data_IF_550121870972
#
_entry.id   IF_550121870972
#
_cell.length_a   1.000
_cell.length_b   1.000
_cell.length_c   1.000
_cell.angle_alpha   90.00
_cell.angle_beta   90.00
_cell.angle_gamma   90.00
#
_symmetry.space_group_name_H-M   'P 1'
#
loop_
_entity.id
_entity.type
_entity.pdbx_description
1 polymer ?
#
# COMPACT_ATOMS: atom_id res chain seq x y z
N UNK A 1 23.04 -16.75 62.03
CA UNK A 1 23.48 -16.36 60.99
C UNK A 1 22.14 -15.39 60.04
N UNK A 2 22.60 -14.37 59.91
CA UNK A 2 20.99 -13.74 59.68
C UNK A 2 22.57 -12.62 58.46
N UNK A 3 22.51 -13.38 57.15
CA UNK A 3 23.21 -12.50 56.63
C UNK A 3 22.68 -11.34 55.67
N UNK A 4 22.21 -10.18 55.55
CA UNK A 4 22.15 -9.17 54.58
C UNK A 4 22.80 -8.48 53.78
N UNK A 5 23.04 -8.94 52.82
CA UNK A 5 23.93 -7.92 52.20
C UNK A 5 23.13 -6.15 51.46
N UNK A 6 24.67 -5.79 51.99
CA UNK A 6 24.69 -3.78 51.94
C UNK A 6 24.22 -3.36 50.28
N UNK A 7 23.45 -2.54 50.79
CA UNK A 7 23.67 -1.25 49.55
C UNK A 7 25.04 -0.17 49.12
N UNK A 8 25.66 -0.85 48.08
CA UNK A 8 26.52 -0.37 47.66
C UNK A 8 26.30 0.28 45.82
N UNK A 9 26.10 1.65 46.74
CA UNK A 9 25.61 2.51 45.47
C UNK A 9 27.06 2.90 45.00
N UNK A 10 26.92 2.78 43.32
CA UNK A 10 27.71 2.76 42.39
C UNK A 10 27.44 4.25 41.50
N UNK A 11 28.04 5.04 41.56
CA UNK A 11 27.94 6.59 40.53
C UNK A 11 28.03 6.28 39.56
N UNK A 12 27.40 6.97 38.56
CA UNK A 12 28.11 7.18 37.12
C UNK A 12 29.24 8.83 37.19
N UNK A 13 30.50 8.15 36.92
CA UNK A 13 31.77 9.33 36.83
C UNK A 13 32.32 9.27 35.75
N UNK A 14 32.47 10.07 34.88
CA UNK A 14 33.14 10.25 33.43
C UNK A 14 34.07 9.32 33.28
N UNK A 15 34.46 9.13 32.20
CA UNK A 15 35.93 8.79 31.61
C UNK A 15 35.68 9.41 30.11
N UNK A 16 36.49 10.70 30.53
CA UNK A 16 37.02 10.96 28.80
C UNK A 16 37.96 10.06 28.33
N UNK A 17 37.56 9.41 26.98
CA UNK A 17 38.68 8.83 26.15
C UNK A 17 38.48 9.63 24.60
N UNK A 18 39.87 10.17 24.73
CA UNK A 18 39.86 10.62 23.11
C UNK A 18 40.08 9.51 22.01
N UNK A 19 39.47 9.32 21.23
CA UNK A 19 39.83 8.88 19.59
C UNK A 19 39.45 10.10 18.69
N UNK A 20 40.30 10.70 18.30
CA UNK A 20 40.27 11.88 17.23
C UNK A 20 40.47 10.73 15.74
N UNK A 21 39.19 10.25 14.89
CA UNK A 21 39.64 10.49 13.32
C UNK A 21 38.28 9.56 13.12
N UNK A 22 37.50 10.44 12.72
CA UNK A 22 36.20 9.98 11.79
C UNK A 22 36.19 10.82 10.66
N UNK A 23 36.02 10.43 9.31
CA UNK A 23 35.85 11.17 8.14
C UNK A 23 34.55 11.91 8.10
N UNK A 24 34.45 13.37 7.46
CA UNK A 24 33.35 14.10 7.55
C UNK A 24 32.22 12.99 7.29
N UNK A 25 30.97 12.82 7.52
CA UNK A 25 29.83 12.42 7.75
C UNK A 25 29.14 12.94 6.29
N UNK A 26 29.55 12.28 4.89
CA UNK A 26 28.68 12.88 3.78
C UNK A 26 27.27 12.95 4.15
N UNK A 27 26.27 13.71 3.71
CA UNK A 27 25.07 14.05 3.92
C UNK A 27 24.24 13.17 2.69
N UNK A 28 23.80 12.51 2.69
CA UNK A 28 22.76 12.39 1.66
C UNK A 28 22.40 13.15 1.11
N UNK A 29 23.35 13.85 -0.69
CA UNK A 29 22.56 14.35 -1.21
C UNK A 29 21.83 13.65 -1.66
N UNK A 30 20.72 13.74 -1.54
CA UNK A 30 19.03 13.46 -2.42
C UNK A 30 19.33 14.23 -4.04
N UNK A 31 20.19 13.13 -4.87
CA UNK A 31 20.13 13.86 -6.09
C UNK A 31 18.51 13.57 -6.45
N UNK A 32 18.27 15.01 -7.49
CA UNK A 32 16.47 14.60 -7.89
C UNK A 32 16.39 13.50 -8.68
N UNK A 33 15.90 12.57 -8.39
CA UNK A 33 15.16 11.43 -9.02
C UNK A 33 15.07 11.92 -10.52
N UNK A 34 15.74 11.61 -11.54
CA UNK A 34 14.94 12.57 -12.72
C UNK A 34 13.88 12.15 -13.09
N UNK A 35 12.90 12.35 -13.09
CA UNK A 35 11.39 12.00 -13.48
C UNK A 35 11.73 10.78 -14.75
N UNK A 36 11.31 10.54 -15.00
CA UNK A 36 11.34 8.87 -15.78
C UNK A 36 11.27 9.55 -17.15
N UNK A 37 12.00 9.45 -18.13
CA UNK A 37 12.20 9.75 -19.61
C UNK A 37 11.01 8.95 -20.22
N UNK A 38 10.61 7.99 -19.28
CA UNK A 38 9.12 7.29 -19.33
C UNK A 38 7.80 8.03 -18.88
N UNK A 39 6.78 8.52 -19.64
CA UNK A 39 5.66 9.33 -19.16
C UNK A 39 4.22 8.32 -17.92
N UNK A 40 5.24 6.85 -17.93
CA UNK A 40 4.13 5.98 -17.38
C UNK A 40 4.82 5.32 -16.24
N UNK A 41 5.73 5.60 -15.51
CA UNK A 41 6.36 5.35 -14.05
C UNK A 41 6.11 5.78 -13.19
N UNK A 42 5.65 7.19 -13.02
CA UNK A 42 5.10 7.96 -12.08
C UNK A 42 3.80 7.61 -11.44
N UNK A 43 4.01 7.43 -9.95
CA UNK A 43 2.95 6.59 -9.36
C UNK A 43 2.12 8.18 -9.59
N UNK A 44 0.68 7.86 -9.40
CA UNK A 44 -0.45 8.29 -10.38
C UNK A 44 -0.51 9.44 -9.43
N UNK A 45 -1.03 10.61 -9.61
CA UNK A 45 -1.37 11.75 -8.76
C UNK A 45 -1.79 11.33 -7.89
N UNK A 46 -1.20 11.62 -6.51
CA UNK A 46 -1.88 11.35 -4.91
C UNK A 46 -3.53 12.45 -5.02
N UNK A 47 -3.77 13.04 -5.70
CA UNK A 47 -5.04 13.79 -6.03
C UNK A 47 -6.03 13.01 -6.36
N UNK A 48 -5.28 12.09 -7.67
CA UNK A 48 -6.29 11.33 -8.37
C UNK A 48 -6.66 9.77 -7.84
N UNK A 49 -8.19 9.95 -7.64
CA UNK A 49 -9.06 8.66 -7.28
C UNK A 49 -10.04 7.99 -8.18
N UNK A 50 -10.05 6.66 -8.10
CA UNK A 50 -10.90 6.13 -8.97
C UNK A 50 -12.51 5.83 -7.59
N UNK A 51 -13.54 5.97 -8.98
CA UNK A 51 -14.92 5.34 -8.02
C UNK A 51 -14.92 3.81 -7.84
N UNK A 52 -15.87 3.28 -6.33
CA UNK A 52 -16.25 2.22 -6.23
C UNK A 52 -16.17 1.29 -7.27
N UNK A 53 -17.02 1.50 -8.42
CA UNK A 53 -16.97 0.07 -9.63
C UNK A 53 -15.25 0.03 -10.21
N UNK A 54 -14.77 1.18 -10.39
CA UNK A 54 -13.87 1.14 -11.22
C UNK A 54 -13.08 0.46 -9.90
N UNK A 55 -12.65 0.35 -8.97
CA UNK A 55 -11.65 0.33 -7.76
C UNK A 55 -12.02 -1.36 -7.63
N UNK A 56 -13.23 -2.07 -7.68
CA UNK A 56 -13.87 -3.67 -7.18
C UNK A 56 -13.32 -4.14 -9.04
N UNK A 57 -13.53 -3.30 -9.89
CA UNK A 57 -13.12 -4.13 -11.13
C UNK A 57 -11.43 -4.16 -11.31
N UNK A 58 -10.83 -3.26 -11.01
CA UNK A 58 -9.59 -3.13 -10.76
C UNK A 58 -8.65 -4.44 -9.75
N UNK A 59 -9.32 -4.11 -8.92
CA UNK A 59 -8.45 -4.89 -7.48
C UNK A 59 -9.45 -6.54 -7.16
N UNK A 60 -10.38 -6.77 -8.53
CA UNK A 60 -11.12 -8.09 -8.87
C UNK A 60 -12.02 -8.43 -7.68
N UNK A 61 -12.52 -7.45 -7.11
CA UNK A 61 -13.02 -7.60 -5.66
C UNK A 61 -14.95 -7.46 -6.19
N UNK A 62 -16.02 -7.93 -5.33
CA UNK A 62 -17.67 -7.33 -5.76
C UNK A 62 -17.45 -5.80 -4.73
N UNK A 63 -18.60 -5.26 -5.33
CA UNK A 63 -19.09 -4.63 -4.38
C UNK A 63 -19.15 -4.46 -2.43
N UNK A 64 -20.17 -5.52 -2.53
CA UNK A 64 -20.10 -6.06 -0.71
C UNK A 64 -18.74 -6.16 -0.36
N UNK A 65 -17.67 -6.93 -0.58
CA UNK A 65 -16.42 -6.96 -0.03
C UNK A 65 -15.82 -5.27 -0.17
N UNK A 66 -15.98 -4.40 -0.92
CA UNK A 66 -15.43 -3.03 -0.69
C UNK A 66 -16.30 -2.26 0.08
N UNK A 67 -17.86 -2.59 0.41
CA UNK A 67 -18.16 -1.79 0.98
C UNK A 67 -17.91 -2.48 2.70
N UNK A 68 -18.05 -3.98 3.03
CA UNK A 68 -18.11 -4.57 4.22
C UNK A 68 -16.30 -4.18 4.63
N UNK A 69 -15.47 -3.73 3.62
CA UNK A 69 -13.62 -3.53 4.42
C UNK A 69 -14.19 -2.04 4.73
N UNK A 70 -14.74 -0.96 3.99
CA UNK A 70 -14.60 0.21 3.99
C UNK A 70 -15.28 0.46 5.67
N UNK A 71 -16.75 0.10 5.47
CA UNK A 71 -17.21 0.19 6.88
C UNK A 71 -16.66 -0.76 8.53
N UNK A 72 -15.82 -1.28 8.13
CA UNK A 72 -15.07 -1.75 9.19
C UNK A 72 -13.55 -1.66 9.36
N UNK A 73 -13.22 -0.29 8.32
CA UNK A 73 -12.51 0.05 8.31
C UNK A 73 -10.57 -0.88 7.63
N UNK A 74 -10.94 -1.82 7.11
CA UNK A 74 -9.78 -2.78 6.72
C UNK A 74 -9.41 -1.68 5.63
N UNK A 75 -10.27 -1.18 4.80
CA UNK A 75 -9.62 -0.38 3.42
C UNK A 75 -10.60 0.77 3.01
N UNK A 76 -10.35 2.48 3.59
CA UNK A 76 -11.24 2.90 3.41
C UNK A 76 -10.85 4.19 2.62
N UNK A 77 -11.24 4.46 1.37
CA UNK A 77 -11.26 5.74 0.80
C UNK A 77 -10.60 6.80 0.80
N UNK A 78 -9.03 6.85 0.62
CA UNK A 78 -8.00 8.11 0.73
C UNK A 78 -8.77 9.66 -0.02
N UNK A 79 -8.58 9.48 -1.09
CA UNK A 79 -9.43 10.52 -1.63
C UNK A 79 -10.18 11.02 -1.45
N UNK A 80 -11.67 10.72 -1.43
CA UNK A 80 -12.51 11.21 -1.15
C UNK A 80 -13.61 10.45 -0.01
N UNK A 81 -14.15 10.15 0.96
CA UNK A 81 -14.59 9.73 1.92
C UNK A 81 -16.32 9.99 1.33
N UNK A 82 -17.50 8.74 1.86
CA UNK A 82 -18.77 9.54 2.10
C UNK A 82 -19.59 10.85 2.79
N UNK A 83 -19.90 11.62 2.42
CA UNK A 83 -20.09 13.10 2.54
C UNK A 83 -21.86 13.13 1.95
N UNK A 84 -22.72 12.12 2.88
CA UNK A 84 -24.27 12.46 2.41
C UNK A 84 -24.65 11.85 1.54
N UNK A 85 -26.17 11.92 0.97
CA UNK A 85 -26.47 11.42 0.09
C UNK A 85 -25.94 12.06 -1.46
N UNK A 86 -25.66 11.56 -2.10
CA UNK A 86 -24.76 11.69 -3.83
C UNK A 86 -23.68 11.80 -3.65
N UNK A 87 -22.84 11.20 -2.39
CA UNK A 87 -21.68 11.56 -2.39
C UNK A 87 -20.47 10.52 -3.20
N UNK A 88 -19.58 10.41 -3.81
CA UNK A 88 -18.89 9.42 -4.16
C UNK A 88 -17.59 9.15 -3.34
N UNK A 89 -17.08 7.78 -3.18
CA UNK A 89 -15.97 7.13 -2.22
C UNK A 89 -14.89 7.54 -3.58
N UNK A 90 -14.28 8.29 -3.74
CA UNK A 90 -12.89 8.26 -4.39
C UNK A 90 -11.40 7.51 -3.37
N UNK A 91 -11.24 6.33 -4.23
CA UNK A 91 -10.22 5.69 -3.61
C UNK A 91 -9.01 5.93 -4.46
N UNK A 92 -7.53 6.06 -3.64
CA UNK A 92 -6.09 6.27 -4.30
C UNK A 92 -5.48 5.07 -5.09
N UNK A 93 -4.54 5.07 -5.84
CA UNK A 93 -3.58 3.77 -6.08
C UNK A 93 -3.51 2.86 -5.16
N UNK A 94 -3.27 3.67 -4.05
CA UNK A 94 -2.75 3.16 -2.91
C UNK A 94 -3.87 2.09 -2.26
N UNK A 95 -5.00 2.91 -2.08
CA UNK A 95 -6.16 2.05 -1.34
C UNK A 95 -6.12 0.90 -2.77
N UNK A 96 -6.34 0.95 -3.53
CA UNK A 96 -6.95 -0.16 -4.51
C UNK A 96 -5.73 -1.35 -4.93
N UNK A 97 -4.28 -0.99 -3.75
CA UNK A 97 -3.20 -2.04 -4.07
C UNK A 97 -3.43 -2.35 -2.98
N UNK A 98 -3.97 -1.86 -2.00
CA UNK A 98 -4.44 -2.34 -0.37
C UNK A 98 -5.25 -3.26 -0.84
N UNK A 99 -6.54 -3.15 -1.69
CA UNK A 99 -7.83 -4.05 -1.80
C UNK A 99 -7.08 -5.41 -2.73
N UNK A 100 -6.12 -5.18 -3.36
CA UNK A 100 -5.45 -6.26 -4.29
C UNK A 100 -4.97 -7.09 -2.90
N UNK A 101 -4.25 -6.77 -2.61
CA UNK A 101 -3.11 -7.41 -1.53
C UNK A 101 -4.46 -8.55 -0.80
N UNK A 102 -5.66 -7.17 -0.04
CA UNK A 102 -6.47 -8.18 1.13
C UNK A 102 -6.69 -9.11 0.22
N UNK A 103 -7.07 -9.16 -1.10
CA UNK A 103 -8.20 -9.81 -2.15
C UNK A 103 -6.97 -11.42 -2.17
N UNK A 104 -6.18 -11.29 -2.39
CA UNK A 104 -4.56 -12.43 -2.57
C UNK A 104 -4.38 -12.80 -1.48
N UNK A 105 -4.75 -12.17 0.09
CA UNK A 105 -4.25 -12.57 1.65
C UNK A 105 -5.70 -13.58 1.58
N UNK A 106 -6.73 -13.23 1.51
CA UNK A 106 -8.11 -13.73 1.74
C UNK A 106 -8.01 -15.35 0.93
N UNK A 107 -8.10 -14.90 -0.35
CA UNK A 107 -8.05 -16.09 -1.37
C UNK A 107 -7.02 -17.39 -1.01
N UNK A 108 -5.94 -16.94 -0.37
CA UNK A 108 -4.85 -17.85 0.48
C UNK A 108 -5.34 -18.99 1.81
N UNK A 109 -6.51 -18.06 2.33
CA UNK A 109 -7.14 -18.51 3.39
C UNK A 109 -6.34 -17.69 4.92
N UNK A 110 -5.87 -16.90 4.51
CA UNK A 110 -5.18 -15.99 5.61
C UNK A 110 -6.75 -15.23 6.37
N UNK A 111 -6.35 -15.87 7.74
CA UNK A 111 -7.61 -14.81 9.02
C UNK A 111 -7.96 -13.77 8.58
N UNK A 112 -8.84 -12.87 8.86
CA UNK A 112 -9.06 -11.43 8.69
C UNK A 112 -8.03 -10.84 9.51
N UNK A 113 -8.05 -11.53 10.65
CA UNK A 113 -7.07 -10.61 11.94
C UNK A 113 -5.67 -10.66 11.42
N UNK A 114 -4.93 -11.42 10.79
CA UNK A 114 -3.93 -11.32 10.00
C UNK A 114 -3.74 -10.43 9.05
N UNK A 115 -4.68 -10.39 7.91
CA UNK A 115 -5.09 -8.96 7.25
C UNK A 115 -4.71 -7.87 7.62
N UNK A 116 -5.09 -7.55 8.64
CA UNK A 116 -5.52 -6.43 9.49
C UNK A 116 -4.34 -6.10 9.45
N UNK A 117 -3.67 -6.70 10.62
CA UNK A 117 -2.23 -6.42 10.59
C UNK A 117 -1.23 -6.22 9.31
N UNK A 118 -1.01 -6.98 8.73
CA UNK A 118 -0.57 -7.02 6.99
C UNK A 118 -0.78 -5.03 6.64
N UNK A 119 -1.81 -5.14 6.85
CA UNK A 119 -2.92 -3.57 5.89
C UNK A 119 -2.21 -2.50 6.97
N UNK A 120 -2.36 -2.60 8.02
CA UNK A 120 -1.34 -1.32 8.63
C UNK A 120 0.07 -1.34 8.43
N UNK A 121 0.77 -2.33 8.60
CA UNK A 121 2.03 -1.93 8.13
C UNK A 121 1.92 -1.53 6.23
N UNK A 122 1.40 -1.82 5.43
CA UNK A 122 0.98 -1.23 3.96
C UNK A 122 1.16 0.27 4.42
N UNK A 123 0.12 0.85 5.14
CA UNK A 123 -0.57 2.05 5.62
C UNK A 123 0.52 3.03 5.99
N UNK A 124 1.54 2.94 6.72
CA UNK A 124 2.49 3.62 7.37
C UNK A 124 3.30 3.88 6.10
N UNK A 125 3.64 3.23 5.32
CA UNK A 125 4.38 3.75 4.36
C UNK A 125 4.28 3.95 3.02
N UNK A 126 5.43 5.17 2.29
CA UNK A 126 4.85 5.32 0.76
C UNK A 126 4.71 4.50 -0.03
N UNK A 127 3.98 4.67 -1.12
CA UNK A 127 3.80 4.16 -2.50
C UNK A 127 5.43 3.63 -2.60
N UNK A 128 6.65 4.24 -3.15
CA UNK A 128 7.87 3.80 -3.79
C UNK A 128 7.99 3.22 -2.31
N UNK A 129 8.12 2.61 -1.55
CA UNK A 129 9.00 1.94 -0.23
C UNK A 129 7.88 0.52 -0.64
N UNK A 130 6.51 0.43 -0.75
CA UNK A 130 5.63 -0.49 -1.03
C UNK A 130 6.53 -1.93 -2.28
N UNK A 131 7.06 -1.14 -2.97
CA UNK A 131 7.89 -1.96 -4.46
C UNK A 131 8.56 -2.73 -3.94
N UNK A 132 9.61 -2.05 -2.58
CA UNK A 132 10.79 -3.42 -1.75
C UNK A 132 10.13 -4.89 -0.94
N UNK A 133 8.70 -4.51 -1.02
CA UNK A 133 8.14 -5.32 0.02
C UNK A 133 7.79 -6.74 -0.54
N UNK A 134 7.95 -7.85 0.43
CA UNK A 134 7.36 -9.00 0.39
C UNK A 134 6.84 -9.77 1.02
N UNK A 135 5.30 -9.60 1.41
CA UNK A 135 4.28 -10.27 2.43
C UNK A 135 4.50 -11.44 2.58
N UNK A 136 5.00 -12.50 3.10
CA UNK A 136 5.22 -13.60 3.56
C UNK A 136 3.94 -14.06 4.54
N UNK A 137 3.76 -15.33 4.29
CA UNK A 137 2.49 -15.74 4.90
C UNK A 137 2.62 -17.20 5.31
N UNK A 138 2.49 -18.51 6.79
CA UNK A 138 2.85 -19.44 7.45
C UNK A 138 1.31 -20.13 7.32
N UNK A 139 0.13 -18.99 7.30
CA UNK A 139 -1.25 -18.76 7.87
C UNK A 139 -1.64 -18.64 8.89
N UNK A 140 -0.73 -18.24 9.71
CA UNK A 140 -1.18 -17.97 10.72
C UNK A 140 -0.49 -16.37 11.57
N UNK A 141 0.59 -15.93 10.83
CA UNK A 141 1.31 -15.23 11.15
C UNK A 141 1.70 -14.42 9.52
N UNK A 142 1.74 -13.03 9.62
CA UNK A 142 1.96 -12.57 8.08
C UNK A 142 3.86 -11.87 8.68
N UNK A 143 4.58 -12.04 7.59
CA UNK A 143 5.44 -11.10 7.65
C UNK A 143 6.42 -10.18 6.56
N UNK A 144 6.50 -8.97 6.87
CA UNK A 144 6.99 -8.32 6.02
C UNK A 144 8.84 -8.62 5.60
N UNK A 145 8.84 -8.87 4.42
CA UNK A 145 10.12 -9.39 4.28
C UNK A 145 10.77 -8.23 2.93
N UNK A 146 11.52 -7.55 3.16
CA UNK A 146 12.85 -6.36 2.01
C UNK A 146 14.07 -7.02 2.14
N UNK A 147 14.57 -8.32 2.29
CA UNK A 147 15.67 -8.78 2.34
C UNK A 147 15.68 -10.00 1.73
N UNK A 148 16.60 -11.03 1.07
CA UNK A 148 16.98 -12.27 1.25
C UNK A 148 16.98 -12.79 2.07
N UNK A 149 17.80 -12.53 2.99
CA UNK A 149 18.39 -13.41 4.53
C UNK A 149 16.96 -12.92 5.03
N UNK A 150 16.17 -11.95 5.18
CA UNK A 150 14.98 -12.41 6.05
C UNK A 150 13.65 -13.80 5.57
N UNK A 151 13.74 -13.73 3.92
CA UNK A 151 13.25 -14.83 3.61
C UNK A 151 13.93 -16.18 3.83
N UNK A 152 15.10 -16.46 3.92
CA UNK A 152 15.88 -17.61 4.31
C UNK A 152 15.60 -17.62 5.78
N UNK A 153 15.67 -16.52 6.72
CA UNK A 153 15.05 -16.74 7.90
C UNK A 153 13.86 -17.51 8.03
N UNK A 154 12.97 -16.93 8.07
CA UNK A 154 11.56 -17.61 7.69
C UNK A 154 11.46 -18.69 7.10
N UNK A 155 12.15 -19.31 6.05
CA UNK A 155 12.44 -20.77 5.78
C UNK A 155 12.56 -22.06 6.09
N UNK A 156 13.97 -21.48 6.97
CA UNK A 156 14.79 -22.40 7.95
C UNK A 156 13.95 -22.91 8.72
N UNK A 157 12.89 -22.64 9.07
CA UNK A 157 11.63 -23.20 10.44
C UNK A 157 11.12 -24.26 9.68
N UNK A 158 11.39 -24.25 8.26
CA UNK A 158 10.92 -25.53 8.11
C UNK A 158 9.27 -26.22 7.41
N UNK A 159 8.73 -24.97 7.39
CA UNK A 159 7.57 -24.57 7.69
C UNK A 159 7.18 -24.31 5.92
N UNK A 160 6.16 -24.35 5.47
CA UNK A 160 5.40 -23.58 4.28
C UNK A 160 5.07 -22.02 4.26
N UNK A 161 5.43 -21.08 3.17
CA UNK A 161 5.04 -20.18 2.92
C UNK A 161 4.34 -19.52 1.73
N UNK A 162 3.55 -18.87 2.20
CA UNK A 162 2.82 -18.07 0.68
C UNK A 162 3.23 -16.66 0.51
N UNK A 163 4.14 -16.47 -0.32
CA UNK A 163 4.70 -14.72 -0.60
C UNK A 163 3.76 -14.28 -2.10
N UNK A 164 3.35 -13.03 -1.21
CA UNK A 164 2.81 -12.10 -1.96
C UNK A 164 4.33 -10.56 -2.31
N UNK A 165 4.47 -10.88 -3.44
CA UNK A 165 5.44 -9.41 -3.86
C UNK A 165 4.84 -8.51 -3.93
N UNK A 166 4.72 -7.65 -3.58
CA UNK A 166 4.17 -6.13 -3.96
C UNK A 166 4.20 -5.18 -4.83
N UNK A 167 5.76 -5.47 -5.21
CA UNK A 167 6.23 -5.18 -6.66
C UNK A 167 5.46 -5.56 -8.02
N UNK A 168 5.11 -6.66 -7.63
CA UNK A 168 4.43 -7.92 -8.43
C UNK A 168 2.65 -7.12 -8.85
N UNK A 169 2.34 -6.99 -7.76
CA UNK A 169 0.92 -6.59 -7.80
C UNK A 169 0.51 -4.56 -8.10
N UNK A 170 2.07 -4.23 -7.47
CA UNK A 170 1.89 -2.75 -7.97
C UNK A 170 1.77 -2.63 -9.34
N UNK A 171 2.97 -3.19 -10.30
CA UNK A 171 3.33 -3.46 -11.54
C UNK A 171 2.04 -3.58 -12.35
N UNK A 172 1.07 -4.72 -11.91
CA UNK A 172 -0.08 -5.20 -12.12
C UNK A 172 -0.92 -3.83 -12.16
N UNK A 173 -0.88 -3.47 -11.26
CA UNK A 173 -2.20 -2.62 -11.25
C UNK A 173 -1.84 -1.05 -11.96
N UNK A 174 -0.87 -0.72 -12.02
CA UNK A 174 -0.61 0.53 -13.05
C UNK A 174 -0.99 -0.22 -14.39
N UNK A 175 -0.52 -1.28 -14.62
CA UNK A 175 -0.87 -1.31 -15.95
C UNK A 175 -2.82 -1.29 -15.67
N UNK A 176 -3.58 -2.27 -14.79
CA UNK A 176 -5.02 -1.87 -15.21
C UNK A 176 -5.19 -0.69 -14.66
N UNK A 177 -4.68 0.24 -14.04
CA UNK A 177 -5.45 1.39 -14.04
C UNK A 177 -5.59 1.99 -14.73
N UNK A 178 -4.46 2.33 -15.98
CA UNK A 178 -4.46 3.45 -17.06
C UNK A 178 -5.87 3.00 -18.10
N UNK A 179 -6.46 1.95 -17.97
CA UNK A 179 -7.87 1.65 -18.25
C UNK A 179 -9.17 2.19 -18.01
N UNK A 180 -8.55 2.94 -16.55
CA UNK A 180 -9.91 3.51 -15.98
C UNK A 180 -9.65 4.84 -15.44
N UNK A 181 -10.96 5.46 -15.94
CA UNK A 181 -11.47 7.25 -15.93
C UNK A 181 -10.90 7.48 -13.67
N UNK A 182 -10.05 8.34 -14.05
CA UNK A 182 -9.21 8.56 -12.88
C UNK A 182 -10.02 10.22 -12.38
N UNK A 183 -10.39 10.71 -11.50
CA UNK A 183 -11.24 11.66 -11.03
C UNK A 183 -10.21 12.43 -9.71
N UNK A 184 -9.75 13.70 -10.10
CA UNK A 184 -9.44 14.70 -9.38
C UNK A 184 -10.05 15.28 -8.39
N UNK A 185 -9.60 15.13 -6.78
CA UNK A 185 -10.43 15.59 -5.59
C UNK A 185 -9.97 16.83 -5.77
N UNK A 186 -9.55 17.94 -6.44
CA UNK A 186 -9.37 19.27 -6.58
C UNK A 186 -10.69 19.95 -7.97
N UNK A 187 -11.66 19.23 -8.31
CA UNK A 187 -12.19 19.47 -9.59
C UNK A 187 -11.71 19.82 -10.32
N UNK A 188 -10.15 19.74 -10.86
CA UNK A 188 -9.74 19.67 -11.91
C UNK A 188 -10.23 18.72 -13.08
N UNK A 189 -9.27 18.51 -14.32
CA UNK A 189 -9.63 17.55 -15.00
C UNK A 189 -9.84 16.47 -14.89
N UNK A 190 -11.17 15.55 -15.25
CA UNK A 190 -10.89 14.27 -15.32
C UNK A 190 -10.20 13.64 -15.73
N UNK A 191 -9.25 12.40 -15.66
CA UNK A 191 -7.90 11.73 -16.40
C UNK A 191 -9.32 10.89 -17.32
N UNK A 192 -9.54 10.80 -18.68
CA UNK A 192 -10.72 10.23 -19.15
C UNK A 192 -9.96 8.90 -19.68
N UNK A 193 -10.59 7.73 -19.38
CA UNK A 193 -10.38 6.51 -20.09
C UNK A 193 -10.06 6.58 -21.15
N UNK A 194 -9.32 6.00 -22.43
CA UNK A 194 -9.54 5.73 -23.38
C UNK A 194 -10.57 5.26 -23.99
N UNK A 195 -10.83 6.59 -25.35
CA UNK A 195 -12.51 6.00 -25.79
C UNK A 195 -13.40 4.54 -25.83
N UNK A 196 -13.99 4.54 -24.48
CA UNK A 196 -15.03 2.98 -24.66
C UNK A 196 -16.00 3.68 -25.85
N UNK A 197 -15.85 2.90 -27.38
CA UNK A 197 -16.21 3.06 -28.37
C UNK A 197 -17.83 2.29 -27.75
N UNK A 198 -18.49 1.42 -27.01
CA UNK A 198 -19.66 0.85 -26.31
C UNK A 198 -20.52 2.31 -25.65
N UNK A 199 -19.53 3.18 -24.73
CA UNK A 199 -19.72 4.76 -24.35
C UNK A 199 -20.74 5.55 -24.91
N UNK A 200 -19.56 5.57 -25.88
CA UNK A 200 -19.97 7.00 -27.15
C UNK A 200 -21.45 6.52 -27.64
N UNK A 201 -21.54 4.60 -28.14
CA UNK A 201 -22.92 4.45 -28.60
C UNK A 201 -23.99 4.53 -27.71
N UNK A 202 -23.56 4.40 -26.26
CA UNK A 202 -24.61 4.68 -25.49
C UNK A 202 -25.49 6.15 -25.80
N UNK A 203 -24.33 6.92 -25.70
CA UNK A 203 -25.00 8.77 -25.72
C UNK A 203 -25.46 9.02 -27.02
N UNK A 204 -24.68 8.38 -28.37
CA UNK A 204 -25.03 8.87 -29.18
C UNK A 204 -27.06 8.08 -29.41
N UNK A 205 -27.40 7.34 -28.37
CA UNK A 205 -28.69 6.61 -28.45
C UNK A 205 -29.86 7.11 -28.02
N UNK A 206 -29.19 7.83 -26.60
CA UNK A 206 -29.82 8.72 -25.96
C UNK A 206 -29.73 10.05 -26.47
N UNK A 207 -29.31 10.68 -27.05
CA UNK A 207 -29.84 12.22 -28.42
C UNK A 207 -30.49 12.01 -29.41
N UNK A 208 -30.15 10.54 -29.51
CA UNK A 208 -31.48 10.46 -31.10
C UNK A 208 -32.92 10.17 -30.64
N UNK A 209 -33.62 10.02 -28.90
CA UNK A 209 -34.26 10.00 -28.67
C UNK A 209 -35.04 10.87 -28.13
N UNK A 210 -34.30 11.83 -28.18
CA UNK A 210 -35.32 13.61 -27.82
C UNK A 210 -35.20 14.56 -29.06
#
# INVERSE_FOLDING_TARGET
MGDEPRQEQLDFAATTGRYEDAPPAVAPVSAPVQGGLFPDDSVPDELVGYRGPSACQIAGITYRQLDYWARTSLVVPSIRGAAGSGSQRLYSFKDILVLKIVKRLLDTGISLHNIRVAVDHLRERGVQDLANITLFSDGTTVYECTSAEEVVDLLQGGQGVFGIAVSGAMRELTGAIAEFPGERADGGESIAAPEDELASRRKSRDRKIG
#
